data_IF_403320447290
#
_entry.id   IF_403320447290
#
_cell.length_a   1.000
_cell.length_b   1.000
_cell.length_c   1.000
_cell.angle_alpha   90.00
_cell.angle_beta   90.00
_cell.angle_gamma   90.00
#
_symmetry.space_group_name_H-M   'P 1'
#
loop_
_entity.id
_entity.type
_entity.pdbx_description
1 polymer ?
#
# COMPACT_ATOMS: atom_id res chain seq x y z
N UNK A 1 -64.63 -24.16 27.42
CA UNK A 1 -63.72 -24.09 28.46
C UNK A 1 -62.26 -23.84 28.07
N UNK A 2 -61.19 -23.38 28.05
CA UNK A 2 -60.31 -23.32 27.53
C UNK A 2 -59.46 -23.51 28.75
N UNK A 3 -58.35 -24.32 28.95
CA UNK A 3 -57.80 -24.34 29.82
C UNK A 3 -56.20 -23.52 30.04
N UNK A 4 -56.04 -22.81 31.45
CA UNK A 4 -55.49 -21.79 31.90
C UNK A 4 -54.00 -21.79 31.19
N UNK A 5 -53.71 -23.05 30.59
CA UNK A 5 -52.19 -23.89 30.61
C UNK A 5 -51.92 -23.55 29.33
N UNK A 6 -52.79 -23.47 28.07
CA UNK A 6 -52.25 -23.06 26.97
C UNK A 6 -52.41 -22.05 26.16
N UNK A 7 -52.69 -20.71 27.02
CA UNK A 7 -52.32 -19.57 26.83
C UNK A 7 -50.66 -19.01 26.88
N UNK A 8 -50.39 -19.74 28.43
CA UNK A 8 -49.27 -19.20 28.42
C UNK A 8 -47.84 -20.00 27.40
N UNK A 9 -48.20 -20.84 26.65
CA UNK A 9 -47.31 -21.67 25.87
C UNK A 9 -47.20 -20.58 24.52
N UNK A 10 -48.47 -20.10 23.77
CA UNK A 10 -48.45 -19.10 22.81
C UNK A 10 -47.48 -17.69 23.08
N UNK A 11 -48.03 -17.34 24.75
CA UNK A 11 -46.94 -16.11 24.51
C UNK A 11 -45.86 -15.59 24.87
N UNK A 12 -44.82 -17.37 25.26
CA UNK A 12 -43.55 -17.10 25.01
C UNK A 12 -42.96 -17.65 23.93
N UNK A 13 -43.61 -17.87 22.56
CA UNK A 13 -43.29 -17.89 21.38
C UNK A 13 -43.46 -17.11 20.40
N UNK A 14 -44.43 -15.63 20.70
CA UNK A 14 -44.24 -14.78 20.17
C UNK A 14 -43.18 -13.43 20.17
N UNK A 15 -42.56 -13.74 21.27
CA UNK A 15 -41.54 -12.88 22.00
C UNK A 15 -40.39 -13.10 21.34
N UNK A 16 -40.07 -13.64 20.01
CA UNK A 16 -38.70 -13.55 18.57
C UNK A 16 -39.67 -12.98 17.84
N UNK A 17 -40.13 -12.19 17.57
CA UNK A 17 -41.06 -11.63 16.73
C UNK A 17 -40.85 -9.87 16.57
N UNK A 18 -40.18 -9.42 17.62
CA UNK A 18 -39.81 -7.67 17.98
C UNK A 18 -38.22 -8.02 18.89
N UNK A 19 -37.04 -7.66 17.56
CA UNK A 19 -36.03 -7.97 18.16
C UNK A 19 -35.51 -6.68 19.27
N UNK A 20 -35.81 -6.98 20.51
CA UNK A 20 -35.17 -6.44 21.88
C UNK A 20 -34.17 -7.20 21.66
N UNK A 21 -32.73 -6.56 21.21
CA UNK A 21 -31.59 -6.90 21.66
C UNK A 21 -31.28 -6.57 23.16
N UNK A 22 -30.79 -7.38 24.18
CA UNK A 22 -30.57 -6.78 25.54
C UNK A 22 -29.06 -6.07 24.96
N UNK A 23 -29.20 -4.92 25.97
CA UNK A 23 -28.01 -4.07 26.11
C UNK A 23 -26.75 -4.23 26.37
N UNK A 24 -26.91 -5.86 26.89
CA UNK A 24 -25.81 -6.40 27.65
C UNK A 24 -24.37 -7.52 26.82
N UNK A 25 -24.96 -7.38 25.45
CA UNK A 25 -23.82 -8.18 24.19
C UNK A 25 -24.05 -6.55 23.39
N UNK A 26 -22.41 -6.21 23.49
CA UNK A 26 -21.82 -5.92 22.04
C UNK A 26 -22.16 -6.33 21.19
N UNK A 27 -23.03 -5.59 20.04
CA UNK A 27 -23.32 -6.00 18.86
C UNK A 27 -21.79 -6.42 18.73
N UNK A 28 -21.60 -7.16 17.92
CA UNK A 28 -20.23 -7.80 17.23
C UNK A 28 -20.04 -6.77 16.08
N UNK A 29 -19.29 -5.61 17.00
CA UNK A 29 -19.18 -4.59 15.92
C UNK A 29 -18.49 -5.10 14.77
N UNK A 30 -18.92 -4.98 13.52
CA UNK A 30 -18.34 -5.57 12.28
C UNK A 30 -16.91 -5.68 12.35
N UNK A 31 -16.16 -6.33 12.18
CA UNK A 31 -15.11 -6.54 12.88
C UNK A 31 -14.34 -6.42 11.36
N UNK A 32 -13.88 -5.30 10.83
CA UNK A 32 -13.45 -5.41 9.46
C UNK A 32 -12.18 -5.54 9.57
N UNK A 33 -11.93 -6.89 9.18
CA UNK A 33 -10.13 -7.45 9.32
C UNK A 33 -9.56 -6.34 8.67
N UNK A 34 -8.76 -5.68 9.29
CA UNK A 34 -7.64 -4.59 9.10
C UNK A 34 -6.51 -5.71 8.49
N UNK A 35 -6.32 -5.82 6.92
CA UNK A 35 -5.65 -6.09 6.02
C UNK A 35 -4.24 -5.55 6.05
N UNK A 36 -3.33 -5.81 7.07
CA UNK A 36 -2.09 -5.35 7.09
C UNK A 36 -1.14 -5.72 5.89
N UNK A 37 -0.74 -4.48 4.95
CA UNK A 37 0.27 -4.88 3.54
C UNK A 37 1.41 -5.69 4.39
N UNK A 38 1.93 -6.64 3.49
CA UNK A 38 3.15 -7.32 3.95
C UNK A 38 3.61 -7.45 2.88
N UNK A 39 3.36 -7.26 1.39
CA UNK A 39 4.85 -7.41 0.59
C UNK A 39 4.04 -6.29 -0.57
N UNK A 40 5.47 -6.04 -1.32
CA UNK A 40 5.18 -4.77 -2.20
C UNK A 40 6.28 -5.64 -3.75
N UNK A 41 5.45 -5.50 -4.23
CA UNK A 41 6.42 -5.59 -5.77
C UNK A 41 5.65 -4.21 -7.14
N UNK A 42 7.08 -3.70 -6.82
CA UNK A 42 7.41 -2.44 -8.26
C UNK A 42 8.42 -2.79 -9.30
N UNK A 43 7.92 -2.63 -10.09
CA UNK A 43 8.71 -3.19 -11.44
C UNK A 43 7.97 -2.08 -12.85
N UNK A 44 8.78 -2.10 -13.79
CA UNK A 44 8.95 -1.50 -14.91
C UNK A 44 10.23 -0.66 -15.59
N UNK A 45 9.91 0.37 -16.09
CA UNK A 45 10.96 0.96 -17.23
C UNK A 45 11.42 2.13 -16.29
N UNK A 46 12.58 2.82 -16.58
CA UNK A 46 13.34 4.13 -16.41
C UNK A 46 14.01 4.82 -17.68
N UNK A 47 13.55 5.86 -18.13
CA UNK A 47 13.94 6.53 -19.21
C UNK A 47 14.90 7.84 -18.69
N UNK A 48 15.34 8.34 -19.37
CA UNK A 48 15.96 9.98 -19.28
C UNK A 48 15.80 10.40 -20.61
N UNK A 49 15.79 11.68 -20.18
CA UNK A 49 15.67 13.05 -21.46
C UNK A 49 17.12 13.23 -21.89
N UNK A 50 17.94 13.10 -21.08
CA UNK A 50 19.19 13.47 -21.51
C UNK A 50 20.45 12.60 -22.48
N UNK A 51 20.04 11.69 -21.67
CA UNK A 51 21.18 10.36 -22.21
C UNK A 51 20.38 9.02 -22.21
N UNK A 52 20.99 7.91 -23.00
CA UNK A 52 20.47 6.73 -23.21
C UNK A 52 21.21 5.62 -22.46
N UNK A 53 22.53 6.26 -21.77
CA UNK A 53 23.66 5.48 -20.55
C UNK A 53 23.99 6.21 -19.77
N UNK A 54 23.30 6.86 -18.71
CA UNK A 54 22.74 7.38 -17.99
C UNK A 54 23.11 6.15 -16.53
N UNK A 55 24.00 6.13 -15.65
CA UNK A 55 24.28 5.17 -14.51
C UNK A 55 23.53 5.90 -13.50
N UNK A 56 22.78 4.90 -12.83
CA UNK A 56 21.82 4.88 -11.78
C UNK A 56 23.01 4.06 -10.36
N UNK A 57 23.45 4.75 -9.39
CA UNK A 57 24.15 4.58 -8.38
C UNK A 57 23.17 3.62 -7.48
N UNK A 58 22.33 4.54 -7.33
CA UNK A 58 21.40 4.38 -6.19
C UNK A 58 19.86 3.75 -6.54
N UNK A 59 18.95 3.10 -6.53
CA UNK A 59 17.37 3.07 -6.98
C UNK A 59 16.80 2.22 -5.13
N UNK A 60 16.10 2.58 -4.19
CA UNK A 60 15.52 2.11 -3.08
C UNK A 60 14.20 2.52 -2.91
N UNK A 61 13.33 1.64 -2.76
CA UNK A 61 11.77 1.98 -2.35
C UNK A 61 11.44 2.39 -0.73
N UNK A 62 10.71 3.02 -0.57
CA UNK A 62 10.37 3.94 0.45
C UNK A 62 9.10 4.20 1.02
N UNK A 63 8.26 4.26 1.89
CA UNK A 63 7.11 4.57 2.55
C UNK A 63 7.40 6.10 2.93
N UNK A 64 6.06 6.58 2.57
CA UNK A 64 5.96 7.69 3.46
C UNK A 64 5.28 8.14 4.15
N UNK A 65 5.11 8.07 5.60
CA UNK A 65 4.13 7.94 6.60
C UNK A 65 3.56 9.98 6.73
N UNK A 66 2.79 9.87 6.36
CA UNK A 66 1.99 11.46 6.42
C UNK A 66 1.00 11.15 7.35
N UNK A 67 1.07 11.87 8.61
CA UNK A 67 1.52 12.99 8.51
C UNK A 67 2.95 13.65 9.62
N UNK A 68 3.30 12.13 9.67
CA UNK A 68 4.70 12.30 10.85
C UNK A 68 5.63 12.50 10.33
N UNK A 69 5.98 12.40 8.80
CA UNK A 69 7.11 12.66 8.23
C UNK A 69 8.15 11.58 8.60
N UNK A 70 8.00 10.65 9.17
CA UNK A 70 8.71 9.58 9.47
C UNK A 70 8.86 8.32 8.24
N UNK A 71 9.38 8.94 6.77
CA UNK A 71 10.02 8.24 6.02
C UNK A 71 10.98 6.47 6.46
N UNK A 72 9.69 5.11 6.25
CA UNK A 72 10.47 4.21 6.33
C UNK A 72 11.03 3.50 5.01
N UNK A 73 12.24 3.03 5.38
CA UNK A 73 13.46 2.38 4.35
C UNK A 73 12.80 0.71 4.47
N UNK A 74 12.32 0.75 3.40
CA UNK A 74 11.55 -0.86 3.12
C UNK A 74 12.48 -1.80 3.45
N UNK A 75 12.64 -2.89 4.75
CA UNK A 75 13.42 -4.32 3.10
C UNK A 75 12.70 -4.65 2.16
N UNK A 76 14.11 -4.73 0.84
CA UNK A 76 13.94 -4.92 -0.21
C UNK A 76 15.18 -5.62 -0.56
N UNK A 77 14.65 -6.29 -1.90
CA UNK A 77 15.60 -6.84 -2.88
C UNK A 77 15.11 -6.07 -4.23
N UNK A 78 16.25 -5.52 -4.96
CA UNK A 78 16.42 -4.86 -6.21
C UNK A 78 16.79 -5.57 -7.37
N UNK A 79 16.31 -6.03 -8.49
CA UNK A 79 16.71 -6.40 -9.46
C UNK A 79 16.94 -4.88 -10.40
N UNK A 80 18.13 -4.45 -11.21
CA UNK A 80 18.38 -3.42 -11.99
C UNK A 80 18.95 -3.95 -13.31
N UNK A 81 18.46 -3.73 -14.19
CA UNK A 81 18.67 -4.36 -15.54
C UNK A 81 19.28 -2.94 -16.47
N UNK A 82 20.26 -2.55 -16.52
CA UNK A 82 21.01 -1.69 -17.32
C UNK A 82 21.89 -1.64 -18.79
N UNK A 83 21.07 -2.85 -18.79
CA UNK A 83 21.82 -3.50 -20.16
C UNK A 83 21.29 -2.63 -21.27
N UNK A 84 20.04 -2.68 -21.66
CA UNK A 84 19.01 -2.80 -22.79
C UNK A 84 18.40 -1.45 -22.38
N UNK A 85 18.69 -0.04 -22.82
CA UNK A 85 17.31 1.21 -22.89
C UNK A 85 16.19 1.02 -23.40
N UNK A 86 15.09 1.37 -22.64
CA UNK A 86 14.86 1.84 -21.74
C UNK A 86 14.76 0.47 -20.56
N UNK A 87 15.88 1.23 -19.49
CA UNK A 87 16.18 0.32 -18.40
C UNK A 87 15.37 -0.35 -17.74
N UNK A 88 15.53 -1.46 -16.98
CA UNK A 88 14.19 -2.20 -16.23
C UNK A 88 14.51 -1.92 -15.24
N UNK A 89 13.48 -2.33 -13.79
CA UNK A 89 14.06 -2.38 -12.54
C UNK A 89 12.69 -3.66 -12.11
N UNK A 90 12.91 -4.19 -11.21
CA UNK A 90 11.87 -5.38 -10.66
C UNK A 90 12.39 -5.06 -8.87
N UNK A 91 11.82 -4.34 -8.18
CA UNK A 91 11.80 -4.11 -6.57
C UNK A 91 10.50 -4.86 -6.10
N UNK A 92 11.21 -6.01 -5.17
CA UNK A 92 10.23 -6.41 -4.09
C UNK A 92 10.57 -6.31 -2.38
N UNK A 93 9.62 -5.87 -1.63
CA UNK A 93 9.78 -5.43 -0.46
C UNK A 93 8.59 -5.71 0.48
N UNK A 94 9.23 -5.79 1.92
CA UNK A 94 8.36 -6.16 3.04
C UNK A 94 7.97 -5.04 3.76
N UNK A 95 6.83 -4.64 4.25
CA UNK A 95 6.04 -3.77 4.91
C UNK A 95 6.27 -4.49 5.98
N UNK A 96 6.86 -4.31 7.11
CA UNK A 96 6.81 -4.53 9.22
C UNK A 96 5.60 -3.68 9.81
N UNK A 97 4.71 -3.53 10.26
CA UNK A 97 4.19 -3.01 11.46
C UNK A 97 3.46 -1.87 10.92
N UNK A 98 3.25 -1.68 10.20
CA UNK A 98 2.03 -0.30 9.94
C UNK A 98 0.57 -0.76 9.81
N UNK A 99 -0.37 -0.45 10.86
CA UNK A 99 -1.13 -0.54 10.92
C UNK A 99 -2.01 0.53 10.19
N UNK A 100 -1.36 1.36 9.69
CA UNK A 100 -2.32 1.85 8.01
C UNK A 100 -2.85 1.28 7.34
N UNK A 101 -3.79 1.66 6.57
CA UNK A 101 -4.37 1.49 5.50
C UNK A 101 -4.04 2.09 4.26
N UNK A 102 -3.13 2.84 4.40
CA UNK A 102 -2.92 4.04 3.38
C UNK A 102 -1.24 3.97 3.51
N UNK A 103 -0.98 4.14 2.35
CA UNK A 103 0.36 3.89 1.98
C UNK A 103 1.07 4.91 0.99
N UNK A 104 2.03 5.44 1.10
CA UNK A 104 2.50 6.36 0.15
C UNK A 104 3.95 6.05 -0.21
N UNK A 105 3.95 5.74 -1.46
CA UNK A 105 5.18 4.88 -1.82
C UNK A 105 6.13 5.59 -2.93
N UNK A 106 7.37 5.71 -2.51
CA UNK A 106 8.41 6.59 -3.38
C UNK A 106 9.73 5.99 -3.68
N UNK A 107 10.31 6.81 -4.72
CA UNK A 107 11.74 5.63 -4.86
C UNK A 107 12.85 7.04 -4.43
N UNK A 108 13.89 6.19 -3.80
CA UNK A 108 14.76 7.27 -3.45
C UNK A 108 16.24 6.99 -4.55
N UNK A 109 16.41 7.58 -5.80
CA UNK A 109 17.22 7.33 -6.88
C UNK A 109 18.80 8.39 -6.67
N UNK A 110 19.44 7.67 -6.92
CA UNK A 110 20.82 8.93 -7.39
C UNK A 110 21.27 8.39 -8.79
N UNK A 111 21.26 9.53 -9.76
CA UNK A 111 21.64 8.87 -11.21
C UNK A 111 22.25 10.07 -11.44
N UNK A 112 23.12 10.16 -12.59
CA UNK A 112 23.48 11.17 -13.28
C UNK A 112 23.00 11.42 -15.11
N UNK A 113 21.74 10.93 -14.92
CA UNK A 113 21.01 11.50 -15.63
C UNK A 113 20.11 13.18 -15.76
N UNK A 114 21.30 14.14 -16.30
CA UNK A 114 21.41 15.72 -15.91
C UNK A 114 22.17 16.21 -17.11
N UNK A 115 21.70 17.26 -17.39
CA UNK A 115 21.91 18.13 -18.93
C UNK A 115 23.35 18.32 -19.10
N UNK A 116 24.25 18.50 -18.00
CA UNK A 116 25.90 18.16 -17.67
C UNK A 116 26.56 17.06 -17.31
N UNK A 117 25.88 15.85 -16.88
CA UNK A 117 25.92 14.25 -16.12
C UNK A 117 26.80 14.62 -14.66
N UNK A 118 25.99 15.66 -14.34
CA UNK A 118 26.66 15.80 -12.48
C UNK A 118 25.32 14.46 -11.94
N UNK A 119 25.97 14.04 -11.00
CA UNK A 119 25.11 13.01 -9.88
C UNK A 119 24.22 14.17 -9.24
N UNK A 120 22.84 13.83 -9.19
CA UNK A 120 21.48 13.87 -8.62
C UNK A 120 21.07 12.84 -7.90
N UNK A 121 20.13 13.37 -6.57
CA UNK A 121 19.34 12.73 -5.89
C UNK A 121 18.35 12.65 -5.69
N UNK A 122 17.49 12.16 -5.62
CA UNK A 122 15.66 12.82 -5.51
C UNK A 122 14.68 12.04 -5.30
N UNK A 123 13.89 12.28 -4.19
CA UNK A 123 12.63 11.60 -4.54
C UNK A 123 11.80 11.77 -5.76
N UNK A 124 11.37 10.24 -6.38
CA UNK A 124 10.41 10.10 -7.08
C UNK A 124 8.93 9.20 -6.39
N UNK A 125 7.93 10.01 -6.68
CA UNK A 125 6.38 9.43 -5.92
C UNK A 125 6.02 8.38 -7.34
N UNK A 126 5.98 7.36 -6.63
CA UNK A 126 5.21 6.00 -7.14
C UNK A 126 3.94 5.84 -6.99
N UNK A 127 3.73 5.38 -5.83
CA UNK A 127 2.22 5.56 -6.01
C UNK A 127 1.27 5.54 -4.35
N UNK A 128 0.15 6.11 -4.19
CA UNK A 128 -0.36 6.51 -3.12
C UNK A 128 -1.70 4.90 -3.24
N UNK A 129 -1.95 4.51 -1.97
CA UNK A 129 -2.83 3.29 -2.42
C UNK A 129 -3.36 3.17 -0.59
N UNK A 130 -4.81 3.03 -1.18
CA UNK A 130 -5.69 2.54 -0.06
C UNK A 130 -5.58 1.24 -0.25
N UNK A 131 -5.00 0.15 0.80
CA UNK A 131 -5.24 -1.25 0.32
C UNK A 131 -6.32 -2.04 1.63
N UNK A 132 -6.83 -2.81 1.33
CA UNK A 132 -7.65 -3.63 1.83
C UNK A 132 -7.26 -5.29 1.24
N UNK A 133 -5.74 -4.89 0.85
CA UNK A 133 -5.53 -6.23 0.37
C UNK A 133 -3.78 -6.22 1.05
N UNK A 134 -3.45 -7.72 1.55
CA UNK A 134 -1.90 -8.32 1.52
C UNK A 134 -0.56 -7.98 0.87
N UNK A 135 -1.31 -7.65 -0.39
CA UNK A 135 0.00 -7.91 -1.08
C UNK A 135 -0.31 -6.66 -2.61
N UNK A 136 0.78 -5.70 -2.91
CA UNK A 136 0.87 -4.98 -3.80
C UNK A 136 1.57 -5.44 -4.95
N UNK A 137 1.25 -5.43 -6.21
CA UNK A 137 2.21 -6.09 -7.75
C UNK A 137 1.55 -4.94 -8.65
N UNK A 138 2.41 -3.66 -8.59
CA UNK A 138 2.32 -2.33 -9.39
C UNK A 138 3.34 -2.48 -10.59
N UNK A 139 2.72 -2.23 -12.01
CA UNK A 139 4.02 -1.47 -12.86
C UNK A 139 4.05 -0.08 -13.01
N UNK A 140 4.98 0.76 -12.75
CA UNK A 140 5.47 1.39 -13.06
C UNK A 140 6.52 2.03 -13.36
N UNK A 141 6.59 3.15 -14.60
CA UNK A 141 7.58 3.56 -15.37
C UNK A 141 7.98 5.09 -14.81
N UNK A 142 8.77 5.33 -14.94
CA UNK A 142 9.48 6.78 -14.48
C UNK A 142 10.93 7.80 -15.30
N UNK A 143 10.35 8.65 -15.29
CA UNK A 143 11.59 9.32 -15.63
C UNK A 143 12.53 9.99 -14.76
N UNK A 144 13.49 9.71 -14.97
CA UNK A 144 14.88 9.90 -13.78
C UNK A 144 15.12 11.72 -14.07
N UNK A 145 14.68 12.25 -14.77
CA UNK A 145 14.80 13.92 -14.97
C UNK A 145 13.76 14.72 -15.19
N UNK A 146 12.84 15.21 -14.89
CA UNK A 146 12.06 16.00 -15.97
C UNK A 146 12.40 17.80 -15.26
N UNK A 147 12.35 18.41 -16.59
CA UNK A 147 12.56 19.93 -17.10
C UNK A 147 11.24 20.65 -15.79
N UNK A 148 11.86 21.70 -15.16
CA UNK A 148 11.66 22.17 -14.29
C UNK A 148 11.22 21.57 -12.79
N UNK A 149 11.46 20.89 -12.25
CA UNK A 149 11.69 20.45 -10.98
C UNK A 149 12.39 20.71 -10.54
#
# INVERSE_FOLDING_TARGET
MIRLSTVLVLLLLSSDLFGYSSPLVPNPGRMTRKTVLNYVRFYGNITCQYANDPAIALLELWEHDSPVNADDHLPQTIVLDQTVYPYKYDIHATIDRDESNHYEFYLWVQHNCTFNRHTAKRKVWVQEKLVSETYINAAASFELFKYGD
#
